data_IF_945765604402
#
_entry.id   IF_945765604402
#
_cell.length_a   1.000
_cell.length_b   1.000
_cell.length_c   1.000
_cell.angle_alpha   90.00
_cell.angle_beta   90.00
_cell.angle_gamma   90.00
#
_symmetry.space_group_name_H-M   'P 1'
#
loop_
_entity.id
_entity.type
_entity.pdbx_description
1 polymer ?
#
# COMPACT_ATOMS: atom_id res chain seq x y z
N UNK A 1 23.60 14.44 11.63
CA UNK A 1 22.79 15.27 10.78
C UNK A 1 21.33 15.61 11.09
N UNK A 2 20.55 16.52 11.33
CA UNK A 2 19.62 16.72 12.29
C UNK A 2 18.45 16.18 10.61
N UNK A 3 17.71 14.98 11.07
CA UNK A 3 17.09 14.42 10.39
C UNK A 3 15.70 15.39 10.45
N UNK A 4 15.35 16.07 9.32
CA UNK A 4 14.05 16.98 8.95
C UNK A 4 12.81 15.55 9.12
N UNK A 5 12.31 15.59 10.24
CA UNK A 5 10.78 14.74 10.00
C UNK A 5 10.28 15.65 8.73
N UNK A 6 9.66 14.73 7.53
CA UNK A 6 8.68 14.88 6.87
C UNK A 6 7.19 14.71 7.72
N UNK A 7 6.63 15.66 7.22
CA UNK A 7 4.83 15.29 7.66
C UNK A 7 4.18 14.06 6.82
N UNK A 8 4.89 13.70 5.68
CA UNK A 8 4.32 12.61 5.04
C UNK A 8 2.70 12.51 4.66
N UNK A 9 2.29 11.49 4.77
CA UNK A 9 0.42 11.21 5.29
C UNK A 9 0.00 11.96 6.09
N UNK A 10 0.78 12.57 6.83
CA UNK A 10 0.20 13.43 7.92
C UNK A 10 0.05 14.54 8.16
N UNK A 11 0.43 15.22 6.57
CA UNK A 11 0.30 16.84 6.07
C UNK A 11 -1.15 16.82 5.75
N UNK A 12 -1.71 15.69 5.38
CA UNK A 12 -2.92 15.29 4.64
C UNK A 12 -3.99 14.97 5.77
N UNK A 13 -3.82 14.96 7.41
CA UNK A 13 -4.96 14.43 8.33
C UNK A 13 -6.37 14.57 8.45
N UNK A 14 -6.43 16.22 7.59
CA UNK A 14 -8.13 16.69 8.00
C UNK A 14 -8.56 16.25 6.67
N UNK A 15 -8.25 14.70 5.88
CA UNK A 15 -8.68 14.26 4.81
C UNK A 15 -9.12 13.12 5.11
N UNK A 16 -8.23 12.41 6.60
CA UNK A 16 -7.92 11.47 6.31
C UNK A 16 -8.94 10.66 7.41
N UNK A 17 -10.05 9.57 7.55
CA UNK A 17 -10.53 9.16 8.29
C UNK A 17 -11.01 7.90 8.90
N UNK A 18 -10.74 7.62 10.32
CA UNK A 18 -10.48 8.69 11.33
C UNK A 18 -10.20 9.24 11.61
N UNK A 19 -10.73 10.60 12.13
CA UNK A 19 -9.22 11.45 12.72
C UNK A 19 -8.26 10.49 13.71
N UNK A 20 -7.26 11.40 13.68
CA UNK A 20 -6.47 10.27 14.94
C UNK A 20 -5.86 11.26 15.92
N UNK A 21 -5.26 11.17 17.16
CA UNK A 21 -5.42 11.55 18.16
C UNK A 21 -3.79 11.54 17.87
N UNK A 22 -2.71 13.15 17.82
CA UNK A 22 -1.37 12.68 17.66
C UNK A 22 -0.66 11.97 18.70
N UNK A 23 -0.65 11.86 19.95
CA UNK A 23 -0.55 10.48 20.78
C UNK A 23 -0.36 9.03 19.87
N UNK A 24 -1.15 8.86 19.01
CA UNK A 24 -1.10 7.32 18.06
C UNK A 24 -0.24 7.60 17.04
N UNK A 25 0.35 8.84 16.64
CA UNK A 25 1.32 8.97 15.30
C UNK A 25 2.19 8.16 15.56
N UNK A 26 2.60 7.06 14.95
CA UNK A 26 3.75 6.58 14.71
C UNK A 26 4.40 6.40 13.41
N UNK A 27 5.51 6.90 13.17
CA UNK A 27 6.45 7.53 12.11
C UNK A 27 7.24 6.32 11.92
N UNK A 28 7.74 5.42 10.87
CA UNK A 28 8.71 4.64 11.09
C UNK A 28 9.83 5.79 10.11
N UNK A 29 11.50 6.01 10.63
CA UNK A 29 12.19 6.46 10.13
C UNK A 29 11.78 8.04 9.86
N UNK A 30 11.35 8.55 8.49
CA UNK A 30 10.95 9.73 7.98
C UNK A 30 9.66 9.92 8.21
N UNK A 31 8.88 9.01 8.34
CA UNK A 31 7.50 9.06 8.23
C UNK A 31 7.20 8.32 6.26
N UNK A 32 6.02 7.66 6.40
CA UNK A 32 5.30 7.53 5.33
C UNK A 32 4.57 8.62 3.73
N UNK A 33 5.13 8.56 2.77
CA UNK A 33 4.81 9.78 2.06
C UNK A 33 6.14 10.92 1.68
N UNK A 34 5.37 11.94 1.42
CA UNK A 34 6.13 12.90 0.32
C UNK A 34 7.55 12.00 -0.43
N UNK A 35 7.05 11.21 -1.27
CA UNK A 35 8.24 10.66 -2.04
C UNK A 35 8.04 11.39 -3.53
N UNK A 36 9.55 11.57 -4.11
CA UNK A 36 9.97 12.04 -4.88
C UNK A 36 9.02 11.93 -6.27
N UNK A 37 8.59 13.21 -6.51
CA UNK A 37 7.98 12.89 -7.80
C UNK A 37 8.49 13.59 -9.32
N UNK A 38 9.17 12.30 -10.25
CA UNK A 38 10.36 12.80 -10.71
C UNK A 38 9.77 12.76 -12.51
N UNK A 39 9.98 13.79 -12.86
CA UNK A 39 10.07 14.31 -14.52
C UNK A 39 11.05 13.17 -15.05
N UNK A 40 10.14 12.11 -15.83
CA UNK A 40 11.67 11.19 -17.17
C UNK A 40 11.41 11.88 -18.37
N UNK A 41 12.08 12.75 -18.65
CA UNK A 41 13.01 13.64 -19.79
C UNK A 41 13.35 12.45 -20.77
N UNK A 42 13.90 11.50 -20.43
CA UNK A 42 14.86 10.41 -21.60
C UNK A 42 13.64 9.84 -21.79
N UNK A 43 12.46 9.31 -20.74
CA UNK A 43 11.02 8.35 -21.49
C UNK A 43 10.44 9.76 -22.27
N UNK A 44 9.97 10.80 -21.81
CA UNK A 44 9.54 12.02 -22.89
C UNK A 44 10.27 11.83 -24.17
N UNK A 45 11.48 12.12 -24.29
CA UNK A 45 12.27 11.81 -25.76
C UNK A 45 11.98 10.47 -26.16
N UNK A 46 12.09 9.71 -25.86
CA UNK A 46 12.26 8.06 -26.52
C UNK A 46 10.64 8.11 -27.13
N UNK A 47 9.76 8.92 -26.45
CA UNK A 47 8.23 8.54 -27.39
C UNK A 47 8.36 9.87 -28.49
N UNK A 48 8.52 10.73 -28.19
CA UNK A 48 8.84 11.38 -29.22
C UNK A 48 9.65 10.90 -30.32
N UNK A 49 10.56 10.19 -30.16
CA UNK A 49 11.41 10.14 -31.45
C UNK A 49 11.15 8.78 -31.57
N UNK A 50 10.22 7.88 -30.66
CA UNK A 50 9.72 6.57 -31.87
C UNK A 50 8.61 6.33 -32.22
N UNK A 51 7.35 7.95 -31.76
CA UNK A 51 6.14 7.69 -31.94
C UNK A 51 5.97 8.68 -32.52
N UNK A 52 6.42 9.76 -32.35
CA UNK A 52 6.24 11.31 -33.00
C UNK A 52 5.28 12.36 -31.82
N UNK A 53 4.85 11.34 -30.27
CA UNK A 53 3.93 11.70 -29.34
C UNK A 53 4.98 12.79 -27.99
N UNK A 54 4.41 14.14 -28.52
CA UNK A 54 4.66 14.51 -27.38
C UNK A 54 3.79 14.36 -26.20
N UNK A 55 4.71 13.89 -24.89
CA UNK A 55 3.63 13.70 -23.88
C UNK A 55 5.25 13.87 -22.60
N UNK A 56 4.35 14.76 -21.32
CA UNK A 56 4.88 15.05 -20.12
C UNK A 56 4.64 13.55 -18.76
N UNK A 57 6.29 13.20 -18.71
CA UNK A 57 5.90 11.89 -17.61
C UNK A 57 6.44 11.76 -16.50
N UNK A 58 5.72 11.51 -15.46
CA UNK A 58 6.18 11.68 -13.91
C UNK A 58 6.54 10.20 -13.00
N UNK A 59 7.40 10.10 -12.90
CA UNK A 59 7.78 8.92 -11.77
C UNK A 59 7.15 9.21 -10.20
N UNK A 60 6.69 8.77 -9.97
CA UNK A 60 6.17 8.86 -8.02
C UNK A 60 6.98 7.50 -8.06
N UNK A 61 7.93 7.66 -6.94
CA UNK A 61 9.21 6.91 -6.45
C UNK A 61 8.74 6.22 -4.75
N UNK A 62 7.44 5.48 -5.16
CA UNK A 62 6.54 4.62 -3.67
C UNK A 62 8.20 3.95 -2.98
N UNK A 63 9.07 3.62 -3.86
CA UNK A 63 10.38 3.03 -3.11
C UNK A 63 10.96 3.51 -2.62
N UNK A 64 10.90 4.47 -2.00
CA UNK A 64 11.44 5.51 -1.18
C UNK A 64 11.00 5.60 0.03
N UNK A 65 9.56 5.23 0.26
CA UNK A 65 8.71 4.84 1.87
C UNK A 65 10.25 3.95 2.60
N UNK A 66 10.08 4.49 3.89
CA UNK A 66 10.54 3.33 4.51
C UNK A 66 11.40 1.85 4.30
N UNK A 67 9.73 1.06 4.25
CA UNK A 67 10.07 -0.37 3.88
C UNK A 67 10.17 -0.69 2.78
N UNK A 68 10.24 0.64 1.68
CA UNK A 68 10.27 0.12 0.71
C UNK A 68 9.42 -0.25 -0.59
N UNK A 69 7.87 0.65 -0.12
CA UNK A 69 6.72 -0.22 -0.63
C UNK A 69 6.23 1.17 -0.23
N UNK A 70 4.87 1.37 -1.09
CA UNK A 70 3.53 2.32 -1.07
C UNK A 70 2.41 1.90 -0.18
N UNK A 71 2.76 0.72 0.30
CA UNK A 71 2.02 -0.06 1.57
C UNK A 71 2.79 0.94 3.06
N UNK A 72 3.79 1.43 3.40
CA UNK A 72 3.70 2.27 4.41
C UNK A 72 2.82 3.33 4.37
N UNK A 73 2.45 3.71 3.83
CA UNK A 73 1.28 5.02 3.73
C UNK A 73 0.22 4.58 4.17
N UNK A 74 -0.47 3.54 3.63
CA UNK A 74 -1.85 3.19 4.29
C UNK A 74 -1.50 2.07 5.96
N UNK A 75 0.13 1.30 6.18
CA UNK A 75 0.32 0.99 7.39
C UNK A 75 0.50 1.68 8.36
N UNK A 76 0.94 2.98 8.07
CA UNK A 76 1.41 4.05 8.99
C UNK A 76 -0.20 4.30 9.97
N UNK A 77 -0.97 4.84 8.72
CA UNK A 77 -2.03 5.39 9.42
C UNK A 77 -3.27 4.18 10.39
N UNK A 78 -3.33 2.77 9.57
CA UNK A 78 -3.74 1.66 10.19
C UNK A 78 -3.31 1.52 11.62
N UNK A 79 -2.07 2.06 11.67
CA UNK A 79 -1.75 1.28 12.75
C UNK A 79 -2.33 2.69 13.89
N UNK A 80 -1.92 3.76 13.20
CA UNK A 80 -2.24 4.84 14.30
C UNK A 80 -3.71 4.45 14.62
N UNK A 81 -4.71 4.42 14.08
CA UNK A 81 -6.30 3.61 13.98
C UNK A 81 -6.33 2.42 15.16
N UNK A 82 -5.54 1.63 14.89
CA UNK A 82 -5.84 0.45 15.74
C UNK A 82 -4.63 0.58 17.27
N UNK A 83 -4.09 1.76 17.30
CA UNK A 83 -3.76 2.14 18.68
C UNK A 83 -4.64 2.89 19.18
N UNK A 84 -5.44 3.80 18.55
CA UNK A 84 -6.61 4.15 19.18
C UNK A 84 -7.35 3.57 19.52
N UNK A 85 -7.99 2.54 18.87
CA UNK A 85 -8.75 1.82 18.83
C UNK A 85 -8.17 1.02 20.19
N UNK A 86 -7.51 1.30 20.88
CA UNK A 86 -6.86 0.31 22.08
C UNK A 86 -6.19 -1.09 22.27
N UNK A 87 -5.80 -1.45 20.75
CA UNK A 87 -5.42 -2.22 19.73
C UNK A 87 -3.88 -2.53 20.04
N UNK A 88 -2.80 -3.24 20.66
CA UNK A 88 -1.12 -3.63 20.68
C UNK A 88 -0.92 -5.07 20.07
N UNK A 89 -1.82 -5.64 19.95
CA UNK A 89 -1.09 -6.93 19.31
C UNK A 89 -1.60 -7.10 17.27
N UNK A 90 -0.72 -7.31 16.28
CA UNK A 90 -1.48 -6.89 15.09
C UNK A 90 -1.29 -8.73 14.27
N UNK A 91 -1.88 -8.94 13.12
CA UNK A 91 -1.59 -9.82 12.31
C UNK A 91 -2.00 -9.81 11.02
N UNK A 92 -0.78 -10.47 10.66
CA UNK A 92 -1.17 -10.27 8.68
C UNK A 92 -0.53 -11.37 8.62
N UNK A 93 -1.21 -11.71 7.57
CA UNK A 93 -0.86 -12.83 6.61
C UNK A 93 -0.47 -12.66 5.08
N UNK A 94 0.64 -12.53 4.56
CA UNK A 94 1.83 -12.30 3.60
C UNK A 94 2.57 -12.50 3.40
N UNK A 95 3.49 -12.86 2.45
CA UNK A 95 4.83 -13.24 1.87
C UNK A 95 5.70 -11.75 1.25
N UNK A 96 4.89 -10.67 1.95
CA UNK A 96 6.34 -9.67 0.94
C UNK A 96 5.87 -7.96 1.71
N UNK A 97 6.04 -7.10 0.92
CA UNK A 97 5.68 -6.38 0.67
C UNK A 97 4.64 -5.65 2.27
N UNK A 98 3.72 -6.21 2.32
CA UNK A 98 2.34 -5.85 3.69
C UNK A 98 3.06 -6.29 4.51
N UNK A 99 3.58 -7.62 4.60
CA UNK A 99 4.49 -7.96 5.74
C UNK A 99 5.32 -7.28 6.50
N UNK A 100 6.36 -6.67 5.54
CA UNK A 100 7.61 -5.60 5.77
C UNK A 100 6.82 -4.45 6.43
N UNK A 101 5.89 -3.89 5.63
CA UNK A 101 5.03 -2.48 6.27
C UNK A 101 4.97 -2.95 7.96
N UNK A 102 4.00 -3.73 7.74
CA UNK A 102 3.18 -4.57 9.50
C UNK A 102 4.02 -4.29 10.75
N UNK A 103 5.35 -5.20 10.17
CA UNK A 103 5.77 -5.61 11.35
C UNK A 103 7.05 -4.38 11.69
N UNK A 104 7.24 -3.41 10.80
CA UNK A 104 8.17 -2.54 10.77
C UNK A 104 7.49 -1.17 11.51
N UNK A 105 6.12 -1.02 10.94
CA UNK A 105 5.34 0.05 11.92
C UNK A 105 4.97 -0.59 13.38
N UNK A 106 4.64 -2.16 13.58
CA UNK A 106 4.30 -2.31 14.55
C UNK A 106 5.55 -2.30 15.68
N UNK A 107 6.85 -2.52 15.17
CA UNK A 107 7.86 -2.77 16.00
C UNK A 107 8.06 -1.21 16.68
N UNK A 108 8.00 -0.06 15.58
CA UNK A 108 8.36 1.24 15.71
C UNK A 108 6.97 1.83 16.74
N UNK A 109 5.98 1.15 16.80
CA UNK A 109 4.79 1.16 17.57
C UNK A 109 4.72 1.15 19.34
N UNK A 110 5.91 0.08 19.44
CA UNK A 110 5.92 -0.93 20.66
C UNK A 110 4.83 -1.63 21.08
N UNK A 111 4.78 -2.72 19.74
CA UNK A 111 3.66 -3.74 19.86
C UNK A 111 3.76 -4.71 20.76
N UNK A 112 2.85 -5.55 21.44
CA UNK A 112 3.12 -6.23 22.73
C UNK A 112 3.46 -7.72 21.59
N UNK A 113 2.82 -7.99 19.87
CA UNK A 113 2.85 -9.12 19.42
C UNK A 113 2.78 -8.71 18.30
N UNK A 114 3.18 -8.98 16.81
CA UNK A 114 3.40 -8.79 15.33
C UNK A 114 2.82 -10.22 14.67
N UNK A 115 1.73 -10.98 14.43
CA UNK A 115 2.15 -12.03 13.91
C UNK A 115 1.98 -12.35 12.41
N UNK A 116 3.23 -12.88 11.80
CA UNK A 116 2.84 -13.17 10.35
C UNK A 116 3.00 -14.56 9.87
N UNK A 117 1.74 -14.63 9.25
CA UNK A 117 1.02 -15.57 8.69
C UNK A 117 1.89 -15.88 7.22
N UNK A 118 2.21 -17.39 7.10
CA UNK A 118 3.09 -17.62 5.88
C UNK A 118 2.63 -19.17 5.50
N UNK A 119 2.61 -19.74 3.82
CA UNK A 119 3.03 -20.75 3.89
C UNK A 119 4.36 -21.72 3.67
N UNK A 120 4.04 -22.96 3.92
CA UNK A 120 5.11 -23.79 3.76
C UNK A 120 6.34 -23.67 2.96
N UNK A 121 6.03 -22.60 1.84
CA UNK A 121 6.46 -23.00 0.70
C UNK A 121 7.23 -21.83 0.56
N UNK A 122 7.61 -20.77 1.15
CA UNK A 122 8.10 -19.60 0.68
C UNK A 122 9.50 -19.27 0.72
N UNK A 123 9.71 -18.41 0.07
CA UNK A 123 11.59 -18.52 -0.19
C UNK A 123 12.10 -17.27 1.08
N UNK A 124 13.04 -17.75 1.58
CA UNK A 124 13.65 -17.49 2.33
C UNK A 124 13.88 -15.65 2.43
N UNK A 125 14.39 -15.66 1.07
CA UNK A 125 14.64 -13.89 0.98
C UNK A 125 13.75 -13.10 0.74
N UNK A 126 12.25 -13.75 0.70
CA UNK A 126 11.32 -12.31 1.15
C UNK A 126 10.97 -12.53 2.29
N UNK A 127 11.51 -13.35 3.54
CA UNK A 127 11.54 -13.15 4.86
C UNK A 127 12.84 -12.20 6.07
N UNK A 128 13.49 -12.21 4.72
CA UNK A 128 14.87 -11.27 5.46
C UNK A 128 14.30 -10.17 5.95
N UNK A 129 13.93 -9.21 5.22
CA UNK A 129 13.37 -8.08 5.80
C UNK A 129 12.36 -7.80 7.00
N UNK A 130 12.00 -9.16 7.51
CA UNK A 130 10.90 -9.31 8.35
C UNK A 130 11.75 -9.39 9.84
N UNK A 131 12.81 -10.56 9.50
CA UNK A 131 13.51 -10.54 10.93
C UNK A 131 13.98 -9.98 11.61
N UNK A 132 14.87 -8.64 11.52
CA UNK A 132 15.01 -7.47 12.34
C UNK A 132 13.88 -6.76 12.96
N UNK A 133 12.76 -6.99 12.52
CA UNK A 133 11.63 -6.64 13.69
C UNK A 133 11.39 -7.35 14.27
N UNK A 134 11.38 -8.50 14.02
CA UNK A 134 11.29 -9.45 15.43
C UNK A 134 9.99 -9.99 15.31
N UNK A 135 9.22 -10.80 14.41
CA UNK A 135 7.84 -11.09 14.43
C UNK A 135 7.42 -12.38 14.82
N UNK A 136 6.39 -12.41 15.13
CA UNK A 136 5.98 -13.84 15.30
C UNK A 136 5.63 -14.74 14.00
N UNK A 137 6.61 -15.43 13.36
CA UNK A 137 6.05 -16.07 12.29
C UNK A 137 5.47 -17.31 12.49
N UNK A 138 4.53 -17.56 11.74
CA UNK A 138 3.64 -18.75 11.98
C UNK A 138 3.52 -19.18 10.33
N UNK A 139 4.05 -20.51 10.25
CA UNK A 139 3.94 -20.91 8.78
C UNK A 139 2.48 -22.19 9.10
N UNK A 140 1.84 -21.88 7.87
CA UNK A 140 0.86 -22.68 7.60
C UNK A 140 0.98 -23.70 6.36
N UNK A 141 0.13 -24.78 6.34
CA UNK A 141 0.08 -26.11 5.25
C UNK A 141 -1.35 -25.73 4.35
N UNK A 142 -0.93 -25.86 2.77
CA UNK A 142 -1.55 -25.30 1.93
C UNK A 142 -1.63 -24.78 1.37
N UNK A 143 -2.49 -23.66 0.27
CA UNK A 143 -2.57 -22.74 -0.83
C UNK A 143 -2.49 -21.61 -0.36
N UNK A 144 -1.82 -20.32 -0.99
CA UNK A 144 -2.06 -18.72 -0.65
C UNK A 144 -3.65 -18.46 0.10
N UNK A 145 -4.64 -19.00 -0.89
CA UNK A 145 -5.91 -18.36 -0.99
C UNK A 145 -6.96 -19.13 -0.11
N UNK A 146 -6.95 -20.70 0.17
CA UNK A 146 -8.03 -21.35 1.11
C UNK A 146 -7.09 -21.59 2.47
N UNK A 147 -6.01 -21.94 2.91
CA UNK A 147 -5.50 -21.96 4.16
C UNK A 147 -5.57 -20.31 4.50
N UNK A 148 -5.38 -19.76 3.73
CA UNK A 148 -4.83 -18.02 4.56
C UNK A 148 -6.36 -17.24 4.92
N UNK A 149 -6.95 -17.37 4.59
CA UNK A 149 -8.26 -16.59 4.90
C UNK A 149 -8.48 -17.00 5.61
N UNK A 150 -9.21 -18.24 6.52
CA UNK A 150 -9.24 -19.17 7.57
C UNK A 150 -8.48 -19.71 8.27
N UNK A 151 -7.24 -19.66 8.76
CA UNK A 151 -5.86 -19.20 9.62
C UNK A 151 -6.32 -17.83 10.20
N UNK A 152 -6.12 -16.68 9.52
CA UNK A 152 -6.01 -15.57 10.07
C UNK A 152 -7.17 -15.35 10.86
N UNK A 153 -8.73 -15.61 10.04
CA UNK A 153 -9.70 -15.39 11.14
C UNK A 153 -10.01 -16.14 12.00
N UNK A 154 -9.41 -17.33 11.91
CA UNK A 154 -9.46 -18.33 13.18
C UNK A 154 -8.52 -17.83 14.35
N UNK A 155 -7.39 -17.22 13.61
CA UNK A 155 -6.75 -16.84 15.35
C UNK A 155 -7.01 -15.91 15.31
N UNK A 156 -7.69 -14.68 14.93
CA UNK A 156 -8.01 -13.60 15.53
C UNK A 156 -9.42 -13.79 16.21
N UNK A 157 -10.48 -14.63 15.96
CA UNK A 157 -11.58 -15.78 16.43
C UNK A 157 -11.51 -15.58 18.10
N UNK A 158 -10.54 -16.20 17.75
CA UNK A 158 -9.67 -17.04 19.31
C UNK A 158 -8.80 -15.92 19.96
N UNK A 159 -7.96 -14.99 19.44
CA UNK A 159 -7.40 -13.90 20.14
C UNK A 159 -8.12 -12.25 19.72
N UNK A 160 -9.30 -12.26 20.08
CA UNK A 160 -9.43 -10.67 19.64
C UNK A 160 -9.20 -9.44 19.79
N UNK A 161 -8.11 -9.64 20.87
CA UNK A 161 -6.81 -8.80 20.79
C UNK A 161 -5.82 -8.19 19.53
N UNK A 162 -6.13 -9.46 18.63
CA UNK A 162 -5.30 -8.96 17.43
C UNK A 162 -6.07 -8.00 16.08
N UNK A 163 -6.12 -6.97 15.92
CA UNK A 163 -6.10 -6.57 14.76
C UNK A 163 -5.36 -7.04 13.48
N UNK A 164 -6.59 -7.56 12.90
CA UNK A 164 -6.02 -7.61 10.70
C UNK A 164 -5.52 -6.45 10.46
N UNK A 165 -4.02 -6.86 9.54
CA UNK A 165 -3.49 -5.32 8.90
C UNK A 165 -3.79 -5.21 7.11
N UNK A 166 -3.98 -6.46 6.82
CA UNK A 166 -4.42 -7.03 5.73
C UNK A 166 -5.20 -6.04 4.67
N UNK A 167 -5.14 -6.22 3.36
CA UNK A 167 -5.57 -5.62 2.30
C UNK A 167 -7.18 -4.90 2.77
N UNK A 168 -7.73 -5.68 3.18
CA UNK A 168 -9.52 -5.95 4.02
C UNK A 168 -9.22 -4.85 5.13
N UNK A 169 -8.31 -4.36 5.41
CA UNK A 169 -8.30 -3.07 6.23
C UNK A 169 -8.62 -1.90 5.71
N UNK A 170 -9.76 -1.44 6.05
CA UNK A 170 -10.39 0.03 5.22
C UNK A 170 -9.00 1.09 5.40
N UNK A 171 -8.73 1.24 7.18
CA UNK A 171 -7.53 2.41 7.01
C UNK A 171 -6.52 2.36 6.04
N UNK A 172 -6.15 1.58 5.36
CA UNK A 172 -4.76 1.63 4.44
C UNK A 172 -5.47 1.81 3.04
N UNK A 173 -6.66 2.53 2.94
CA UNK A 173 -6.97 2.70 1.98
C UNK A 173 -7.02 4.14 2.28
N UNK A 174 -7.12 4.81 3.06
CA UNK A 174 -7.21 6.42 3.59
C UNK A 174 -6.05 6.69 3.74
N UNK A 175 -4.96 6.01 4.59
CA UNK A 175 -3.46 6.57 3.98
C UNK A 175 -3.06 6.22 2.58
N UNK A 176 -2.84 5.49 1.91
CA UNK A 176 -3.07 5.35 0.71
C UNK A 176 -3.30 6.63 -0.59
N UNK A 177 -3.96 7.00 -0.26
CA UNK A 177 -5.40 7.52 -0.89
C UNK A 177 -4.39 9.55 -0.45
N UNK A 178 -3.69 9.33 -0.17
CA UNK A 178 -2.42 10.53 -0.03
C UNK A 178 -1.69 10.80 -1.20
N UNK A 179 -1.14 9.44 -1.67
CA UNK A 179 -0.11 9.78 -2.45
C UNK A 179 -1.14 10.53 -4.24
N UNK A 180 -2.27 10.54 -4.27
CA UNK A 180 -2.83 11.01 -5.11
C UNK A 180 -2.92 12.55 -4.61
N UNK A 181 -3.21 12.94 -3.18
CA UNK A 181 -3.22 14.65 -2.96
C UNK A 181 -1.74 15.36 -2.95
N UNK A 182 -0.51 14.30 -2.69
CA UNK A 182 0.53 14.87 -3.01
C UNK A 182 0.86 14.95 -4.70
N UNK A 183 0.43 14.40 -5.24
CA UNK A 183 0.59 14.41 -6.61
C UNK A 183 0.29 15.45 -7.42
N UNK A 184 -1.58 15.98 -6.87
CA UNK A 184 -2.02 16.92 -7.08
C UNK A 184 -1.38 18.54 -6.42
N UNK A 185 -0.97 18.07 -5.08
CA UNK A 185 -0.17 19.58 -4.46
C UNK A 185 1.36 20.10 -5.41
N UNK A 186 2.08 18.59 -5.56
CA UNK A 186 3.13 19.01 -6.60
C UNK A 186 2.52 19.40 -8.14
N UNK A 187 2.05 18.70 -8.59
CA UNK A 187 1.62 19.43 -10.14
C UNK A 187 1.05 20.74 -10.45
N UNK A 188 0.50 21.24 -8.96
CA UNK A 188 -1.23 21.71 -8.67
C UNK A 188 -2.17 21.65 -10.04
N UNK A 189 -2.14 20.33 -10.43
CA UNK A 189 -3.43 19.64 -10.39
C UNK A 189 -3.26 18.11 -11.16
N UNK A 190 -4.40 17.73 -11.36
CA UNK A 190 -4.32 15.99 -11.70
C UNK A 190 -4.10 15.62 -12.95
N UNK A 191 -3.32 14.33 -13.17
CA UNK A 191 -2.68 14.20 -14.11
C UNK A 191 -3.78 14.02 -15.50
N UNK A 192 -3.57 13.79 -16.24
CA UNK A 192 -4.43 13.32 -17.82
C UNK A 192 -4.58 11.72 -17.59
N UNK A 193 -3.61 11.21 -17.37
CA UNK A 193 -3.81 10.52 -17.10
C UNK A 193 -2.85 9.49 -15.76
N UNK A 194 -3.01 8.84 -14.90
CA UNK A 194 -2.61 8.03 -13.77
C UNK A 194 -2.24 6.12 -14.57
N UNK A 195 -1.13 5.70 -14.21
CA UNK A 195 -0.74 4.54 -14.48
C UNK A 195 -0.09 4.00 -13.11
N UNK A 196 -0.74 2.34 -13.13
CA UNK A 196 -0.50 2.04 -11.75
C UNK A 196 -0.62 0.26 -11.55
N UNK A 197 0.40 -0.51 -11.78
CA UNK A 197 0.24 -1.99 -11.55
C UNK A 197 -1.09 -2.46 -10.36
N UNK A 198 -1.75 -3.34 -11.05
CA UNK A 198 -2.78 -3.82 -9.62
C UNK A 198 -2.98 -5.09 -9.79
N UNK A 199 -2.68 -5.31 -8.52
CA UNK A 199 -2.96 -7.14 -7.77
C UNK A 199 -4.26 -6.99 -6.93
N UNK A 200 -3.82 -6.63 -5.85
CA UNK A 200 -5.07 -6.76 -5.10
C UNK A 200 -6.46 -5.40 -5.23
N UNK A 201 -6.10 -4.55 -6.13
CA UNK A 201 -6.66 -3.61 -6.25
C UNK A 201 -7.08 -2.42 -5.11
N UNK A 202 -6.80 -2.72 -4.06
CA UNK A 202 -6.65 -1.83 -3.20
C UNK A 202 -6.00 -0.11 -3.21
N UNK A 203 -4.90 -0.40 -4.34
CA UNK A 203 -4.17 0.94 -4.10
C UNK A 203 -4.42 1.94 -5.64
N UNK A 204 -5.01 1.22 -6.17
CA UNK A 204 -6.37 2.15 -7.48
C UNK A 204 -7.41 2.58 -7.26
N UNK A 205 -7.92 2.07 -6.25
CA UNK A 205 -9.06 2.14 -4.98
C UNK A 205 -9.00 3.27 -4.48
N UNK A 206 -7.77 3.48 -3.62
CA UNK A 206 -7.19 4.88 -3.11
C UNK A 206 -6.98 6.05 -3.89
N UNK A 207 -6.07 5.43 -4.99
CA UNK A 207 -5.85 6.82 -5.39
C UNK A 207 -6.79 7.36 -6.23
N UNK A 208 -7.97 6.80 -6.46
CA UNK A 208 -9.47 7.08 -7.29
C UNK A 208 -9.95 7.73 -5.99
N UNK A 209 -10.04 7.49 -4.99
CA UNK A 209 -10.32 8.18 -3.57
C UNK A 209 -10.05 9.42 -3.89
N UNK A 210 -8.75 9.43 -3.39
CA UNK A 210 -7.98 10.63 -3.49
C UNK A 210 -8.14 12.12 -4.39
N UNK A 211 -7.97 11.24 -6.04
CA UNK A 211 -8.50 12.14 -6.92
C UNK A 211 -9.78 12.80 -6.57
N UNK A 212 -10.75 11.85 -6.38
CA UNK A 212 -11.84 12.38 -6.40
C UNK A 212 -11.99 13.45 -5.07
N UNK A 213 -11.63 13.55 -4.17
CA UNK A 213 -12.01 13.94 -3.08
C UNK A 213 -11.05 15.87 -3.36
N UNK A 214 -10.14 15.34 -3.96
CA UNK A 214 -9.11 16.40 -4.78
C UNK A 214 -10.08 17.27 -5.42
N UNK A 215 -10.96 16.67 -6.28
CA UNK A 215 -11.93 17.25 -7.57
C UNK A 215 -13.05 17.84 -6.35
N UNK A 216 -13.24 17.22 -5.58
CA UNK A 216 -14.82 17.72 -4.55
C UNK A 216 -14.31 19.24 -4.07
N UNK A 217 -13.15 19.32 -3.58
CA UNK A 217 -12.26 19.95 -2.86
C UNK A 217 -12.38 21.62 -2.73
N UNK A 218 -11.78 21.37 -4.23
CA UNK A 218 -10.69 22.96 -4.92
C UNK A 218 -11.30 22.69 -5.80
N UNK A 219 -10.25 24.18 -6.20
CA UNK A 219 -9.98 24.57 -7.68
C UNK A 219 -8.68 24.32 -8.00
N UNK A 220 -8.25 23.50 -7.95
CA UNK A 220 -6.61 22.94 -8.21
C UNK A 220 -7.03 22.06 -8.95
N UNK A 221 -7.55 20.74 -8.59
CA UNK A 221 -7.96 19.53 -9.78
C UNK A 221 -9.12 19.82 -10.50
N UNK A 222 -9.17 20.46 -11.53
CA UNK A 222 -10.38 20.91 -12.11
C UNK A 222 -10.87 19.61 -13.12
N UNK A 223 -10.15 18.68 -13.42
CA UNK A 223 -10.60 17.24 -13.77
C UNK A 223 -9.90 16.00 -12.98
N UNK A 224 -10.41 14.91 -13.15
CA UNK A 224 -10.35 13.35 -12.93
C UNK A 224 -9.01 12.84 -13.76
N UNK A 225 -8.28 11.99 -13.52
CA UNK A 225 -7.33 11.10 -14.22
C UNK A 225 -8.16 10.06 -14.99
N UNK A 226 -7.83 9.78 -16.09
CA UNK A 226 -8.30 8.33 -16.29
C UNK A 226 -7.17 7.42 -15.62
N UNK A 227 -7.62 6.88 -14.65
CA UNK A 227 -7.19 5.34 -14.19
C UNK A 227 -6.19 4.33 -14.84
N UNK A 228 -5.35 4.15 -15.20
CA UNK A 228 -5.45 3.16 -15.88
C UNK A 228 -4.49 2.17 -14.98
N UNK A 229 -4.94 1.33 -14.92
CA UNK A 229 -4.82 -0.32 -14.52
C UNK A 229 -3.70 -1.60 -14.80
N UNK A 230 -3.05 -2.02 -14.78
CA UNK A 230 -2.02 -2.95 -15.24
C UNK A 230 -1.87 -3.83 -14.38
N UNK A 231 -2.18 -5.12 -15.30
CA UNK A 231 -2.14 -6.52 -14.67
C UNK A 231 -1.23 -7.47 -15.61
N UNK A 232 -0.45 -8.25 -14.87
CA UNK A 232 0.67 -9.43 -16.10
C UNK A 232 -0.74 -10.17 -16.08
N UNK A 233 -0.23 -10.80 -17.67
CA UNK A 233 -0.96 -11.59 -18.31
C UNK A 233 -1.62 -12.72 -17.74
N UNK A 234 -1.01 -13.69 -17.31
CA UNK A 234 -0.96 -15.18 -16.19
C UNK A 234 -1.64 -14.46 -14.91
N UNK A 235 -2.29 -13.53 -14.52
CA UNK A 235 -2.48 -12.70 -13.36
C UNK A 235 -3.45 -11.89 -13.60
N UNK A 236 -4.83 -11.70 -14.90
CA UNK A 236 -5.17 -10.27 -15.07
C UNK A 236 -6.29 -11.10 -15.05
N UNK A 237 -7.10 -11.33 -13.48
CA UNK A 237 -8.10 -11.34 -13.74
C UNK A 237 -9.31 -10.63 -13.94
N UNK A 238 -8.47 -9.36 -13.41
CA UNK A 238 -10.20 -7.91 -13.46
C UNK A 238 -9.83 -7.78 -14.94
N UNK A 239 -9.30 -8.26 -16.07
CA UNK A 239 -9.04 -7.73 -17.46
C UNK A 239 -9.67 -8.64 -18.17
N UNK A 240 -9.63 -10.21 -17.45
CA UNK A 240 -10.59 -11.08 -18.13
C UNK A 240 -12.29 -11.31 -17.27
N UNK A 241 -12.27 -10.78 -16.73
CA UNK A 241 -13.73 -11.02 -15.57
C UNK A 241 -13.80 -12.17 -14.74
N UNK A 242 -13.18 -12.87 -14.64
CA UNK A 242 -12.83 -14.21 -13.55
C UNK A 242 -11.73 -14.40 -12.61
N UNK A 243 -12.42 -15.05 -12.07
CA UNK A 243 -10.76 -15.92 -10.41
C UNK A 243 -10.13 -16.66 -11.98
N UNK A 244 -8.49 -16.48 -11.33
CA UNK A 244 -7.83 -17.29 -12.20
C UNK A 244 -7.39 -17.69 -10.60
N UNK A 245 -7.02 -19.45 -10.70
CA UNK A 245 -7.06 -19.81 -9.53
C UNK A 245 -5.52 -20.42 -9.49
N UNK A 246 -4.39 -20.29 -10.31
CA UNK A 246 -3.38 -20.26 -10.49
C UNK A 246 -2.79 -19.53 -11.32
N UNK A 247 -2.40 -17.82 -10.17
CA UNK A 247 -2.11 -16.94 -11.00
C UNK A 247 -0.32 -17.18 -11.24
N UNK A 248 0.23 -16.73 -12.71
CA UNK A 248 1.74 -16.79 -13.27
C UNK A 248 1.88 -15.55 -13.02
N UNK A 249 3.17 -14.76 -13.15
CA UNK A 249 4.15 -14.07 -13.27
C UNK A 249 5.41 -13.71 -12.41
N UNK A 250 6.22 -13.52 -13.07
CA UNK A 250 7.52 -13.03 -12.36
C UNK A 250 7.50 -11.64 -11.15
N UNK A 251 6.30 -10.78 -11.90
CA UNK A 251 6.03 -9.37 -10.70
C UNK A 251 5.19 -10.41 -9.55
N UNK A 252 5.86 -10.64 -8.59
CA UNK A 252 5.19 -11.03 -7.54
C UNK A 252 4.19 -10.19 -6.81
N UNK A 253 4.52 -9.32 -6.94
CA UNK A 253 3.45 -8.28 -6.12
C UNK A 253 1.87 -7.55 -6.71
N UNK A 254 2.32 -8.28 -7.78
CA UNK A 254 1.11 -8.44 -8.49
C UNK A 254 0.78 -10.17 -8.97
N UNK A 255 0.95 -10.64 -8.94
CA UNK A 255 0.33 -12.44 -8.59
C UNK A 255 -0.90 -12.68 -7.87
N UNK A 256 -1.83 -12.01 -8.15
CA UNK A 256 -3.21 -12.29 -7.33
C UNK A 256 -4.04 -12.33 -8.44
N UNK A 257 -4.94 -13.64 -8.22
CA UNK A 257 -5.64 -14.38 -9.18
C UNK A 257 -7.03 -14.37 -8.54
N UNK A 258 -7.63 -13.61 -7.62
CA UNK A 258 -8.76 -13.09 -6.86
C UNK A 258 -8.50 -11.99 -5.75
N UNK A 259 -8.45 -10.89 -6.88
CA UNK A 259 -8.36 -9.47 -6.02
C UNK A 259 -9.30 -8.69 -4.83
N UNK A 260 -9.11 -8.70 -3.49
CA UNK A 260 -10.05 -8.31 -2.80
C UNK A 260 -11.06 -6.99 -3.43
N UNK A 261 -10.65 -5.76 -4.00
CA UNK A 261 -11.28 -4.93 -4.29
C UNK A 261 -11.80 -5.34 -6.04
N UNK A 262 -12.52 -5.04 -6.23
CA UNK A 262 -13.25 -4.81 -7.55
C UNK A 262 -14.48 -4.22 -8.23
#
# INVERSE_FOLDING_TARGET
>A
MNTVIRDGIWHWREFMIPQVNDQFIVRVEQGAGDTPLLRAHRLEEFFQQRFGVRIVIYLLLEGKNPTGSFKDRGMEFAIACALQDGFRSFAVASTGNTSASVVAHAAKAGAKDCIVIVPEDIAEGKMTQLYPFGPTIRVVSGSFDDAYGHHLKELVSKNPELKIMNSSNPDRLEGQKTAAYEIVSKLKRAPDYHFLPVGNAGNITAYWRGYKECYKNGPIALSLPKMIGAQAEGAAPLVYGGIIEHPKTVASAIKIGNPVHR
#
